data_IF_344120518318
#
_entry.id   IF_344120518318
#
_cell.length_a   1.000
_cell.length_b   1.000
_cell.length_c   1.000
_cell.angle_alpha   90.00
_cell.angle_beta   90.00
_cell.angle_gamma   90.00
#
_symmetry.space_group_name_H-M   'P 1'
#
loop_
_entity.id
_entity.type
_entity.pdbx_description
1 polymer ?
#
# COMPACT_ATOMS: atom_id res chain seq x y z
N UNK A 1 6.93 -1.95 9.02
CA UNK A 1 5.70 -1.85 9.31
C UNK A 1 4.90 -2.13 8.18
N UNK A 2 4.12 -3.05 8.04
CA UNK A 2 3.56 -3.93 6.62
C UNK A 2 3.16 -2.47 5.90
N UNK A 3 2.02 -1.99 6.35
CA UNK A 3 1.97 -0.84 5.51
C UNK A 3 2.99 0.36 5.49
N UNK A 4 3.55 0.52 6.22
CA UNK A 4 4.58 1.33 6.07
C UNK A 4 5.79 1.32 4.89
N UNK A 5 5.74 -0.43 4.74
CA UNK A 5 6.39 -0.83 3.79
C UNK A 5 6.00 -1.06 2.68
N UNK A 6 4.76 -0.90 2.20
CA UNK A 6 3.89 -1.12 1.52
C UNK A 6 4.24 0.75 1.12
N UNK A 7 3.56 1.26 1.81
CA UNK A 7 3.60 2.65 1.52
C UNK A 7 5.16 3.24 0.58
N UNK A 8 6.20 3.01 1.52
CA UNK A 8 7.32 2.67 0.61
C UNK A 8 7.86 2.73 -0.60
N UNK A 9 7.02 1.23 -0.81
CA UNK A 9 7.40 0.51 -2.12
C UNK A 9 6.62 1.64 -3.19
N UNK A 10 5.66 2.22 -2.71
CA UNK A 10 4.68 3.53 -3.77
C UNK A 10 5.39 4.90 -3.78
N UNK A 11 6.59 4.71 -2.98
CA UNK A 11 6.99 6.29 -2.63
C UNK A 11 6.76 7.24 -1.41
N UNK A 12 5.52 6.91 -1.68
CA UNK A 12 4.42 7.41 -0.33
C UNK A 12 4.47 7.38 0.88
N UNK A 13 5.24 7.16 1.59
CA UNK A 13 6.06 6.44 3.12
C UNK A 13 5.01 7.98 3.80
N UNK A 14 5.19 9.53 3.43
CA UNK A 14 4.96 10.44 3.75
C UNK A 14 3.14 10.37 4.04
N UNK A 15 2.78 9.40 3.93
CA UNK A 15 1.20 9.70 4.26
C UNK A 15 1.17 8.65 5.27
N UNK A 16 2.15 7.90 5.47
CA UNK A 16 1.32 6.41 6.73
C UNK A 16 1.23 7.01 8.15
N UNK A 17 1.55 7.74 8.65
CA UNK A 17 1.17 8.54 9.86
C UNK A 17 -0.49 9.09 9.52
N UNK A 18 -0.70 9.21 8.60
CA UNK A 18 -2.41 9.76 8.32
C UNK A 18 -3.05 8.46 8.03
N UNK A 19 -2.22 7.31 7.60
CA UNK A 19 -3.36 6.05 7.27
C UNK A 19 -3.02 5.45 8.79
N UNK A 20 -2.56 5.68 9.70
CA UNK A 20 -2.15 4.78 10.98
C UNK A 20 -3.55 5.42 11.82
N UNK A 21 -3.32 7.40 11.70
CA UNK A 21 -4.41 7.95 12.46
C UNK A 21 -6.00 7.68 11.96
N UNK A 22 -6.05 7.25 10.48
CA UNK A 22 -7.36 7.10 10.44
C UNK A 22 -7.95 5.39 10.12
N UNK A 23 -6.68 4.72 10.74
CA UNK A 23 -7.28 3.52 10.99
C UNK A 23 -6.75 2.36 10.01
N UNK A 24 -6.06 2.81 9.27
CA UNK A 24 -5.41 1.38 7.81
C UNK A 24 -3.97 1.34 8.33
N UNK A 25 -4.22 0.02 9.68
CA UNK A 25 -3.00 0.12 10.00
C UNK A 25 -2.73 -1.35 9.92
N UNK A 26 -3.74 -1.79 9.11
CA UNK A 26 -2.98 -3.16 8.85
C UNK A 26 -3.45 -3.39 6.91
N UNK A 27 -3.04 -4.15 5.93
CA UNK A 27 -3.28 -4.38 4.96
C UNK A 27 -4.91 -4.74 3.93
N UNK A 28 -5.06 -5.66 5.21
CA UNK A 28 -6.79 -5.75 4.81
C UNK A 28 -7.20 -4.95 5.06
N UNK A 29 -7.65 -3.60 5.58
CA UNK A 29 -8.04 -2.65 5.91
C UNK A 29 -7.85 -1.79 4.33
N UNK A 30 -6.22 -1.32 4.71
CA UNK A 30 -5.90 -1.14 3.31
C UNK A 30 -6.62 -1.49 2.08
N UNK A 31 -6.90 -2.99 1.64
CA UNK A 31 -7.51 -3.02 0.52
C UNK A 31 -9.27 -3.01 0.56
N UNK A 32 -9.78 -2.29 1.73
CA UNK A 32 -11.36 -1.48 1.54
C UNK A 32 -10.84 0.05 0.82
N UNK A 33 -9.26 0.32 1.06
CA UNK A 33 -9.49 1.96 0.50
C UNK A 33 -9.78 2.69 -0.84
N UNK A 34 -10.85 3.31 -1.10
CA UNK A 34 -11.56 3.21 -1.86
C UNK A 34 -10.88 5.40 -2.41
N UNK A 35 -11.71 6.13 -2.93
CA UNK A 35 -11.80 7.54 -3.30
C UNK A 35 -12.21 8.19 -1.96
N UNK A 36 -13.18 8.23 -1.25
CA UNK A 36 -13.63 8.71 0.39
C UNK A 36 -12.90 8.46 1.14
N UNK A 37 -11.94 7.08 1.23
CA UNK A 37 -11.29 7.13 2.02
C UNK A 37 -9.90 7.83 1.91
N UNK A 38 -9.29 8.17 0.70
CA UNK A 38 -8.38 8.99 0.27
C UNK A 38 -8.23 10.45 0.68
N UNK A 39 -9.58 10.53 0.96
CA UNK A 39 -10.00 12.08 1.23
C UNK A 39 -9.75 12.53 2.37
N UNK A 40 -10.78 11.73 3.09
CA UNK A 40 -10.55 11.21 4.91
C UNK A 40 -8.72 11.12 5.52
N UNK A 41 -8.17 10.43 5.04
CA UNK A 41 -6.52 10.61 5.18
C UNK A 41 -6.01 11.46 4.84
N UNK A 42 -6.49 12.48 3.83
CA UNK A 42 -6.15 13.90 2.92
C UNK A 42 -5.05 13.66 2.19
N UNK A 43 -5.15 12.39 1.49
CA UNK A 43 -4.25 12.30 0.12
C UNK A 43 -4.86 13.17 -0.78
N UNK A 44 -4.83 14.08 -1.27
CA UNK A 44 -4.96 15.31 -2.11
C UNK A 44 -4.87 15.03 -3.60
N UNK A 45 -3.47 14.36 -4.02
CA UNK A 45 -3.23 15.22 -5.17
C UNK A 45 -3.33 13.45 -5.91
N UNK A 46 -3.88 13.96 -7.18
CA UNK A 46 -5.00 12.59 -7.74
C UNK A 46 -3.66 11.62 -8.38
N UNK A 47 -2.34 12.16 -8.62
CA UNK A 47 -0.95 10.99 -8.69
C UNK A 47 -1.32 9.97 -7.53
N UNK A 48 -0.56 10.50 -6.89
CA UNK A 48 -1.04 9.56 -5.31
C UNK A 48 -2.21 8.98 -5.20
N UNK A 49 -3.35 9.77 -4.87
CA UNK A 49 -4.63 8.80 -5.54
C UNK A 49 -4.41 7.39 -6.22
N UNK A 50 -4.21 7.64 -7.40
CA UNK A 50 -4.05 6.37 -8.50
C UNK A 50 -3.59 5.27 -8.24
N UNK A 51 -1.58 6.08 -7.68
CA UNK A 51 -1.01 5.26 -7.43
C UNK A 51 -1.41 4.16 -6.08
N UNK A 52 -1.99 4.57 -5.02
CA UNK A 52 -2.51 3.92 -3.92
C UNK A 52 -3.39 2.91 -4.51
N UNK A 53 -4.91 3.56 -5.21
CA UNK A 53 -6.04 2.71 -5.61
C UNK A 53 -5.03 1.68 -6.32
N UNK A 54 -4.35 1.99 -7.51
CA UNK A 54 -3.88 0.63 -8.31
C UNK A 54 -2.92 -0.62 -7.21
N UNK A 55 -2.21 0.08 -6.27
CA UNK A 55 -1.45 -0.75 -5.39
C UNK A 55 -2.71 -1.23 -4.50
N UNK A 56 -4.16 -1.22 -3.91
CA UNK A 56 -5.05 -1.66 -2.95
C UNK A 56 -5.75 -2.40 -4.51
N UNK A 57 -6.11 -2.37 -5.58
CA UNK A 57 -6.15 -3.22 -6.66
C UNK A 57 -5.21 -4.59 -6.79
N UNK A 58 -4.00 -4.35 -6.64
CA UNK A 58 -3.03 -5.83 -6.73
C UNK A 58 -2.87 -6.28 -5.42
N UNK A 59 -3.16 -5.42 -4.10
CA UNK A 59 -3.89 -6.37 -3.19
C UNK A 59 -4.72 -7.00 -2.70
N UNK A 60 -6.02 -6.57 -3.41
CA UNK A 60 -6.96 -7.44 -3.53
C UNK A 60 -6.49 -8.72 -4.71
N UNK A 61 -6.01 -8.65 -5.54
CA UNK A 61 -5.39 -9.70 -7.07
C UNK A 61 -4.64 -10.50 -6.33
N UNK A 62 -4.16 -10.06 -5.96
CA UNK A 62 -2.72 -10.96 -5.40
C UNK A 62 -2.79 -11.73 -3.97
N UNK A 63 -3.94 -11.00 -3.39
CA UNK A 63 -3.56 -11.15 -2.00
C UNK A 63 -2.47 -10.15 -1.16
N UNK A 64 -2.64 -10.08 -0.35
CA UNK A 64 -1.47 -9.42 0.99
C UNK A 64 -0.08 -10.21 1.11
N UNK A 65 -0.28 -11.43 0.77
CA UNK A 65 0.60 -12.41 0.80
C UNK A 65 1.92 -12.32 -0.36
N UNK A 66 1.72 -11.18 -1.68
CA UNK A 66 2.31 -11.05 -2.54
C UNK A 66 3.01 -10.29 -2.55
N UNK A 67 2.67 -9.51 -1.79
CA UNK A 67 3.54 -8.31 -1.10
C UNK A 67 4.91 -8.52 -0.11
N UNK A 68 4.38 -9.78 0.79
CA UNK A 68 5.08 -10.09 1.48
C UNK A 68 6.60 -10.65 0.68
N UNK A 69 6.19 -10.85 -0.20
CA UNK A 69 7.07 -12.35 -1.09
C UNK A 69 7.72 -11.49 -1.62
N UNK A 70 7.48 -10.14 -2.71
CA UNK A 70 8.24 -8.83 -3.40
C UNK A 70 8.86 -8.18 -2.01
N UNK A 71 8.66 -8.30 -1.16
CA UNK A 71 9.28 -7.13 -0.40
C UNK A 71 10.37 -7.85 0.69
N UNK A 72 10.38 -9.23 0.81
CA UNK A 72 11.28 -10.41 1.41
C UNK A 72 12.63 -11.32 0.88
N UNK A 73 12.32 -11.10 -0.72
CA UNK A 73 13.37 -11.42 -1.10
C UNK A 73 13.68 -10.40 -2.78
N UNK A 74 15.02 -9.54 -2.59
CA UNK A 74 15.37 -9.40 -3.25
C UNK A 74 16.65 -10.44 -4.18
N UNK A 75 16.99 -11.43 -3.34
CA UNK A 75 17.78 -12.11 -3.79
C UNK A 75 17.27 -13.50 -4.60
N UNK A 76 16.00 -14.19 -4.97
CA UNK A 76 16.36 -15.28 -5.50
C UNK A 76 15.72 -14.86 -7.36
N UNK A 77 16.89 -13.89 -7.29
CA UNK A 77 17.11 -14.49 -8.93
C UNK A 77 17.90 -15.64 -9.14
N UNK A 78 16.85 -16.64 -9.16
CA UNK A 78 17.87 -17.87 -9.44
C UNK A 78 18.27 -18.35 -10.71
N UNK A 79 19.13 -17.68 -11.11
CA UNK A 79 19.61 -18.07 -12.60
C UNK A 79 19.74 -19.59 -12.58
N UNK A 80 18.75 -20.01 -13.72
CA UNK A 80 19.02 -21.97 -14.35
C UNK A 80 18.24 -21.24 -15.59
#
# INVERSE_FOLDING_TARGET
NIVEDWLRSLNLVRYYQDFIDNGYDDLEVCKQIGHPDLDAIGVKNFAHRQIVLNAVTKLREQGGAHVYFTLENPDDEVDD
#
